data_IF_023549037611
#
_entry.id   IF_023549037611
#
_cell.length_a   1.000
_cell.length_b   1.000
_cell.length_c   1.000
_cell.angle_alpha   90.00
_cell.angle_beta   90.00
_cell.angle_gamma   90.00
#
_symmetry.space_group_name_H-M   'P 1'
#
loop_
_entity.id
_entity.type
_entity.pdbx_description
1 polymer ?
#
# COMPACT_ATOMS: atom_id res chain seq x y z
N UNK A 1 -16.01 -51.23 0.17
CA UNK A 1 -17.03 -52.33 0.96
C UNK A 1 -15.20 -53.65 0.72
N UNK A 2 -14.31 -54.09 1.22
CA UNK A 2 -13.33 -54.79 1.01
C UNK A 2 -13.82 -55.93 2.02
N UNK A 3 -13.86 -57.50 2.17
CA UNK A 3 -14.29 -58.02 3.15
C UNK A 3 -13.21 -58.20 3.94
N UNK A 4 -13.72 -57.86 5.19
CA UNK A 4 -13.32 -57.72 6.11
C UNK A 4 -13.59 -59.33 6.88
N UNK A 5 -14.16 -59.87 6.53
CA UNK A 5 -14.41 -61.47 7.27
C UNK A 5 -12.86 -62.63 6.65
N UNK A 6 -11.95 -62.16 5.80
CA UNK A 6 -10.97 -63.09 5.77
C UNK A 6 -9.99 -63.42 6.50
N UNK A 7 -9.38 -64.03 7.19
CA UNK A 7 -7.74 -64.53 8.22
C UNK A 7 -6.93 -64.07 7.35
N UNK A 8 -6.41 -62.71 7.53
CA UNK A 8 -4.83 -62.58 6.56
C UNK A 8 -4.16 -63.33 6.49
N UNK A 9 -2.84 -63.84 5.50
CA UNK A 9 -2.36 -65.07 5.03
C UNK A 9 -0.68 -64.62 5.96
N UNK A 10 -0.22 -65.16 6.23
CA UNK A 10 1.47 -65.18 5.89
C UNK A 10 1.83 -65.51 4.82
N UNK A 11 3.00 -64.94 4.29
CA UNK A 11 3.49 -65.28 3.24
C UNK A 11 4.02 -66.32 3.20
N UNK A 12 4.78 -66.51 4.11
CA UNK A 12 5.03 -68.05 4.08
C UNK A 12 4.87 -69.57 4.74
N UNK A 13 3.45 -69.14 5.02
CA UNK A 13 3.01 -70.21 6.32
C UNK A 13 1.40 -70.17 5.81
N UNK A 14 0.66 -69.63 4.98
CA UNK A 14 -0.66 -69.27 5.13
C UNK A 14 -1.47 -68.66 5.94
N UNK A 15 -2.84 -69.11 6.20
CA UNK A 15 -3.71 -68.64 7.50
C UNK A 15 -3.22 -68.17 8.19
N UNK A 16 -3.57 -67.10 8.98
CA UNK A 16 -2.82 -66.75 10.31
C UNK A 16 -4.50 -67.39 11.28
N UNK A 17 -3.78 -66.93 12.22
CA UNK A 17 -4.94 -67.40 13.62
C UNK A 17 -5.20 -66.61 14.52
N UNK A 18 -6.25 -66.02 14.89
CA UNK A 18 -7.04 -65.05 15.63
C UNK A 18 -6.11 -65.34 17.11
N UNK A 19 -5.69 -63.89 17.40
CA UNK A 19 -4.84 -63.80 18.84
C UNK A 19 -6.12 -63.23 19.67
N UNK A 20 -6.49 -63.66 20.23
CA UNK A 20 -7.84 -63.02 21.64
C UNK A 20 -7.11 -61.83 22.36
N UNK A 21 -7.78 -60.37 22.15
CA UNK A 21 -7.09 -59.41 22.70
C UNK A 21 -6.99 -59.39 24.49
N UNK A 22 -5.71 -59.28 25.22
CA UNK A 22 -5.71 -59.69 26.24
C UNK A 22 -5.59 -58.42 27.44
N UNK A 23 -6.05 -57.27 26.93
CA UNK A 23 -6.35 -55.79 27.29
C UNK A 23 -7.54 -55.34 26.53
N UNK A 24 -8.16 -54.31 27.41
CA UNK A 24 -8.98 -53.68 26.42
C UNK A 24 -8.76 -52.62 25.73
N UNK A 25 -7.48 -52.12 25.71
CA UNK A 25 -6.57 -51.52 24.98
C UNK A 25 -6.52 -52.19 23.71
N UNK A 26 -5.90 -53.25 23.76
CA UNK A 26 -5.21 -54.25 22.56
C UNK A 26 -7.02 -54.68 21.55
N UNK A 27 -8.25 -54.60 22.55
CA UNK A 27 -9.51 -54.82 21.85
C UNK A 27 -9.89 -53.18 21.05
N UNK A 28 -9.21 -52.33 21.73
CA UNK A 28 -10.17 -50.74 21.17
C UNK A 28 -8.88 -50.72 20.11
N UNK A 29 -7.64 -51.38 19.94
CA UNK A 29 -6.43 -51.34 18.58
C UNK A 29 -7.18 -51.81 17.56
N UNK A 30 -7.74 -53.26 17.70
CA UNK A 30 -8.39 -53.67 16.22
C UNK A 30 -8.47 -55.33 16.39
N UNK A 31 -8.48 -56.38 15.48
CA UNK A 31 -7.70 -57.60 16.06
C UNK A 31 -6.54 -57.77 15.42
N UNK A 32 -6.01 -58.50 16.57
CA UNK A 32 -4.77 -59.58 16.10
C UNK A 32 -4.68 -60.55 15.50
N UNK A 33 -3.84 -60.96 14.33
CA UNK A 33 -3.63 -62.40 13.94
C UNK A 33 -2.17 -62.32 14.00
N UNK A 34 -1.44 -63.68 14.32
CA UNK A 34 -0.07 -64.29 14.24
C UNK A 34 -0.15 -65.85 14.06
N UNK A 35 0.86 -65.60 13.12
CA UNK A 35 1.50 -66.85 12.19
C UNK A 35 1.54 -68.10 13.27
N UNK A 36 0.81 -68.88 12.53
CA UNK A 36 0.22 -70.31 13.11
C UNK A 36 2.28 -71.53 13.20
N UNK A 37 2.84 -70.78 12.49
CA UNK A 37 3.99 -71.63 12.69
C UNK A 37 5.18 -70.93 13.99
N UNK A 38 5.15 -72.13 14.44
CA UNK A 38 5.57 -71.77 15.98
C UNK A 38 7.62 -70.66 15.77
N UNK A 39 8.02 -70.86 14.89
CA UNK A 39 9.29 -70.05 14.60
C UNK A 39 9.62 -68.93 13.92
N UNK A 40 8.17 -68.52 13.25
CA UNK A 40 7.46 -67.78 12.41
C UNK A 40 6.60 -66.29 13.64
N UNK A 41 7.43 -64.95 13.73
CA UNK A 41 6.86 -64.07 14.28
C UNK A 41 6.26 -63.07 13.98
N UNK A 42 5.76 -63.27 12.42
CA UNK A 42 4.48 -62.63 12.01
C UNK A 42 3.73 -62.39 12.73
N UNK A 43 3.38 -60.65 12.69
CA UNK A 43 1.83 -60.49 12.83
C UNK A 43 1.05 -59.59 12.38
N UNK A 44 0.00 -59.66 12.41
CA UNK A 44 -1.25 -58.48 10.95
C UNK A 44 -2.22 -57.67 12.40
N UNK A 45 -2.30 -56.74 12.47
CA UNK A 45 -3.25 -56.08 13.07
C UNK A 45 -4.24 -55.54 12.14
N UNK A 46 -5.47 -56.09 11.95
CA UNK A 46 -6.91 -55.13 11.23
C UNK A 46 -7.08 -54.00 12.58
N UNK A 47 -6.79 -52.99 12.34
CA UNK A 47 -7.10 -51.93 12.94
C UNK A 47 -9.03 -51.81 13.15
N UNK A 48 -9.48 -51.55 14.15
CA UNK A 48 -10.66 -51.03 14.54
C UNK A 48 -11.73 -50.38 13.62
N UNK A 49 -12.89 -50.51 13.59
CA UNK A 49 -13.35 -49.47 12.87
C UNK A 49 -13.53 -47.81 14.06
N UNK A 50 -13.18 -48.44 15.24
CA UNK A 50 -13.42 -47.14 16.00
C UNK A 50 -12.37 -46.47 16.01
N UNK A 51 -11.03 -47.26 16.21
CA UNK A 51 -10.15 -46.56 16.48
C UNK A 51 -9.82 -46.01 14.60
N UNK A 52 -10.07 -46.22 13.53
CA UNK A 52 -9.71 -45.33 12.70
C UNK A 52 -10.98 -44.13 12.46
N UNK A 53 -12.21 -44.30 12.96
CA UNK A 53 -12.68 -43.14 13.06
C UNK A 53 -11.91 -42.18 13.95
N UNK A 54 -11.08 -42.52 14.76
CA UNK A 54 -10.78 -41.78 16.27
C UNK A 54 -9.61 -41.25 15.57
N UNK A 55 -8.96 -41.69 14.97
CA UNK A 55 -7.56 -41.15 13.75
C UNK A 55 -8.33 -40.48 12.92
N UNK A 56 -8.86 -40.62 12.08
CA UNK A 56 -9.53 -39.65 10.96
C UNK A 56 -9.89 -38.53 11.93
N UNK A 57 -10.56 -38.46 12.97
CA UNK A 57 -11.47 -37.64 13.36
C UNK A 57 -10.17 -36.43 14.51
N UNK A 58 -9.04 -37.25 14.72
CA UNK A 58 -8.00 -36.76 15.47
C UNK A 58 -6.48 -35.93 14.44
N UNK A 59 -6.64 -37.11 13.31
CA UNK A 59 -5.55 -36.13 11.91
C UNK A 59 -6.06 -34.74 11.26
N UNK A 60 -7.37 -34.50 11.41
CA UNK A 60 -9.06 -33.53 10.91
C UNK A 60 -8.64 -32.34 11.92
N UNK A 61 -8.20 -31.91 13.11
CA UNK A 61 -8.22 -31.05 14.17
C UNK A 61 -6.30 -30.16 14.18
N UNK A 62 -6.54 -29.59 13.27
CA UNK A 62 -5.12 -29.24 13.20
C UNK A 62 -4.96 -28.03 13.96
N UNK A 63 -6.24 -27.20 14.79
CA UNK A 63 -5.97 -25.88 15.46
C UNK A 63 -6.81 -25.38 14.90
N UNK A 64 -7.13 -24.06 16.10
CA UNK A 64 -8.28 -22.92 15.18
C UNK A 64 -7.29 -21.93 14.82
N UNK A 65 -7.90 -20.89 13.81
CA UNK A 65 -7.58 -20.02 13.01
C UNK A 65 -8.71 -18.41 13.49
N UNK A 66 -8.68 -17.66 13.89
CA UNK A 66 -9.40 -16.68 14.12
C UNK A 66 -9.15 -15.54 12.80
N UNK A 67 -9.85 -15.06 12.04
CA UNK A 67 -9.85 -14.28 11.18
C UNK A 67 -11.05 -13.12 12.02
N UNK A 68 -10.42 -12.04 12.32
CA UNK A 68 -10.89 -10.82 12.86
C UNK A 68 -10.79 -10.01 11.61
N UNK A 69 -11.55 -8.79 11.85
CA UNK A 69 -11.56 -7.43 11.11
C UNK A 69 -12.31 -6.64 11.78
N UNK A 70 -11.74 -5.34 12.10
CA UNK A 70 -12.42 -4.13 12.65
C UNK A 70 -11.76 -2.77 11.43
N UNK A 71 -12.71 -1.88 11.36
CA UNK A 71 -11.89 -0.83 10.14
C UNK A 71 -11.17 -0.66 11.03
N UNK A 72 -10.43 -0.40 12.29
CA UNK A 72 -9.64 0.17 12.67
C UNK A 72 -8.50 0.04 12.33
N UNK A 73 -8.27 -1.54 12.56
CA UNK A 73 -7.18 -3.04 12.33
C UNK A 73 -6.94 -3.14 10.76
N UNK A 74 -8.06 -3.61 10.35
CA UNK A 74 -8.42 -3.81 8.89
C UNK A 74 -8.23 -6.01 9.39
N UNK A 75 -7.96 -6.64 8.20
CA UNK A 75 -8.85 -7.94 8.37
C UNK A 75 -7.23 -8.55 8.87
N UNK A 76 -6.98 -9.03 10.21
CA UNK A 76 -5.90 -9.74 10.27
C UNK A 76 -6.64 -11.80 10.48
N UNK A 77 -5.46 -12.31 10.50
CA UNK A 77 -5.61 -13.49 10.83
C UNK A 77 -4.89 -14.30 11.76
N UNK A 78 -5.40 -14.74 12.99
CA UNK A 78 -4.10 -15.25 14.09
C UNK A 78 -4.44 -16.55 14.33
N UNK A 79 -3.54 -17.61 15.15
CA UNK A 79 -3.55 -18.94 15.04
C UNK A 79 -2.17 -19.31 14.17
N UNK A 80 -1.81 -18.96 13.45
CA UNK A 80 -1.22 -19.18 12.33
C UNK A 80 0.39 -19.53 12.58
N UNK A 81 1.41 -20.34 12.57
CA UNK A 81 2.77 -20.20 12.38
C UNK A 81 3.33 -20.43 11.15
N UNK A 82 4.82 -20.06 11.52
CA UNK A 82 5.35 -20.34 10.26
C UNK A 82 5.75 -22.08 9.83
N UNK A 83 5.23 -22.59 8.78
CA UNK A 83 5.40 -23.84 8.67
C UNK A 83 4.17 -24.79 8.54
N UNK A 84 3.06 -24.18 9.20
CA UNK A 84 1.77 -24.90 9.74
C UNK A 84 0.63 -25.20 8.22
N UNK A 85 1.23 -24.81 6.97
CA UNK A 85 0.47 -24.41 5.64
C UNK A 85 -0.50 -23.30 5.53
N UNK A 86 -0.87 -22.82 6.34
CA UNK A 86 -2.24 -22.10 6.37
C UNK A 86 -1.79 -20.80 5.22
N UNK A 87 -0.46 -20.14 5.08
CA UNK A 87 -0.18 -19.10 4.85
C UNK A 87 0.08 -19.56 3.12
N UNK A 88 -0.14 -20.86 2.28
CA UNK A 88 -0.54 -21.59 1.62
C UNK A 88 -1.84 -21.71 1.14
N UNK A 89 -2.48 -21.91 2.09
CA UNK A 89 -3.89 -21.81 1.36
C UNK A 89 -4.14 -20.89 1.83
N UNK A 90 -4.50 -19.05 2.46
CA UNK A 90 -4.58 -18.09 2.66
C UNK A 90 -4.45 -16.83 1.18
N UNK A 91 -3.24 -17.55 0.49
CA UNK A 91 -2.17 -16.72 -0.32
C UNK A 91 -3.05 -16.28 -1.36
N UNK A 92 -3.99 -17.01 -1.82
CA UNK A 92 -4.48 -16.87 -3.11
C UNK A 92 -5.48 -16.37 -2.55
N UNK A 93 -6.27 -15.86 -1.56
CA UNK A 93 -7.61 -15.05 -0.55
C UNK A 93 -7.11 -13.65 -0.36
N UNK A 94 -5.64 -13.21 -1.05
CA UNK A 94 -5.22 -12.07 -0.81
C UNK A 94 -4.31 -11.82 0.57
N UNK A 95 -4.57 -12.68 1.54
CA UNK A 95 -3.56 -12.95 2.67
C UNK A 95 -2.50 -12.85 2.31
N UNK A 96 -1.22 -11.80 3.16
CA UNK A 96 -0.13 -11.83 2.98
C UNK A 96 0.71 -11.80 4.58
N UNK A 97 1.58 -11.95 4.85
CA UNK A 97 2.65 -11.79 6.20
C UNK A 97 3.19 -10.48 5.75
N UNK A 98 3.78 -9.63 7.07
CA UNK A 98 4.49 -8.61 7.26
C UNK A 98 5.21 -8.36 8.59
N UNK A 99 6.49 -7.35 7.75
CA UNK A 99 7.29 -7.50 8.94
C UNK A 99 7.15 -6.94 10.17
N UNK A 100 5.93 -5.58 10.22
CA UNK A 100 5.65 -4.89 11.49
C UNK A 100 4.83 -5.89 11.95
N UNK A 101 3.96 -6.93 11.67
CA UNK A 101 2.87 -7.40 12.38
C UNK A 101 3.44 -9.47 12.43
N UNK A 102 4.43 -9.35 13.22
CA UNK A 102 4.99 -10.55 13.51
C UNK A 102 4.05 -11.88 13.63
N UNK A 103 3.87 -12.89 13.49
CA UNK A 103 2.77 -14.31 13.52
C UNK A 103 1.38 -13.74 13.19
N UNK A 104 0.75 -12.83 12.58
CA UNK A 104 -0.26 -12.51 11.93
C UNK A 104 0.20 -12.55 10.66
N UNK A 105 -1.09 -12.97 9.57
CA UNK A 105 -1.38 -13.12 8.20
C UNK A 105 -2.60 -11.78 8.44
N UNK A 106 -2.59 -11.08 7.41
CA UNK A 106 -3.68 -9.67 7.09
C UNK A 106 -4.01 -9.88 5.34
N UNK A 107 -4.54 -8.59 5.13
CA UNK A 107 -5.06 -8.57 3.71
C UNK A 107 -4.45 -6.87 4.20
N UNK A 108 -4.14 -6.74 2.43
CA UNK A 108 -3.30 -5.50 2.02
C UNK A 108 -4.37 -4.45 2.16
N UNK A 109 -4.25 -3.01 2.62
CA UNK A 109 -4.72 -2.13 2.37
C UNK A 109 -6.30 -2.12 2.77
N UNK A 110 -6.63 -3.24 4.33
CA UNK A 110 -7.74 -3.60 4.26
C UNK A 110 -8.70 -2.30 5.47
N UNK A 111 -7.38 -2.13 6.12
CA UNK A 111 -7.23 -0.70 6.90
C UNK A 111 -8.08 0.27 6.89
N UNK A 112 -9.35 0.93 7.87
CA UNK A 112 -10.10 2.22 7.30
C UNK A 112 -10.81 1.66 6.48
N UNK A 113 -11.67 0.44 6.21
CA UNK A 113 -12.54 0.27 5.00
C UNK A 113 -13.30 -0.91 5.76
N UNK A 114 -14.37 -1.10 5.22
CA UNK A 114 -15.30 -2.29 5.06
C UNK A 114 -14.57 -3.50 5.45
N UNK A 115 -15.25 -4.79 5.71
CA UNK A 115 -14.62 -5.79 5.12
C UNK A 115 -14.44 -6.28 4.17
N UNK A 116 -13.50 -7.46 3.49
CA UNK A 116 -13.97 -7.89 2.31
C UNK A 116 -14.28 -9.27 2.54
N UNK A 117 -15.68 -9.47 2.66
CA UNK A 117 -15.93 -10.48 3.08
C UNK A 117 -16.35 -11.33 2.37
N UNK A 118 -15.97 -11.14 0.42
CA UNK A 118 -15.73 -12.17 -0.24
C UNK A 118 -14.32 -13.22 0.48
N UNK A 119 -13.07 -12.51 0.34
CA UNK A 119 -11.72 -13.11 0.97
C UNK A 119 -11.93 -13.84 2.09
N UNK A 120 -12.96 -13.24 2.77
CA UNK A 120 -12.55 -13.86 4.50
C UNK A 120 -13.24 -14.94 4.07
N UNK A 121 -14.20 -15.34 3.50
CA UNK A 121 -15.42 -16.04 3.25
C UNK A 121 -14.48 -17.51 2.83
N UNK A 122 -14.10 -16.97 1.43
CA UNK A 122 -13.10 -18.16 0.86
C UNK A 122 -11.83 -18.57 1.48
N UNK A 123 -11.11 -17.92 2.34
CA UNK A 123 -10.01 -18.08 3.18
C UNK A 123 -10.49 -19.27 4.18
N UNK A 124 -11.56 -18.57 4.53
CA UNK A 124 -12.33 -19.50 5.71
C UNK A 124 -12.86 -20.84 5.34
N UNK A 125 -13.27 -21.17 4.14
CA UNK A 125 -13.66 -22.06 3.58
C UNK A 125 -12.30 -22.69 3.13
N UNK A 126 -11.45 -22.45 2.91
CA UNK A 126 -10.52 -23.17 2.58
C UNK A 126 -9.40 -23.88 3.45
N UNK A 127 -9.68 -23.27 4.17
CA UNK A 127 -8.82 -23.65 5.99
C UNK A 127 -9.93 -24.56 5.82
N UNK A 128 -11.18 -24.49 6.43
CA UNK A 128 -11.90 -25.21 7.25
C UNK A 128 -11.71 -27.05 6.00
N UNK A 129 -11.82 -26.63 4.87
CA UNK A 129 -11.52 -27.71 4.10
C UNK A 129 -10.46 -28.31 4.22
N UNK A 130 -9.12 -27.85 5.10
CA UNK A 130 -8.08 -28.35 5.19
C UNK A 130 -8.08 -29.25 6.18
N UNK A 131 -8.88 -28.95 7.55
CA UNK A 131 -9.06 -29.44 8.95
C UNK A 131 -8.70 -28.07 9.77
N UNK A 132 -8.68 -27.24 10.04
CA UNK A 132 -8.61 -26.13 10.43
C UNK A 132 -10.55 -25.72 10.67
N UNK A 133 -9.80 -25.47 12.16
CA UNK A 133 -11.42 -25.04 13.15
C UNK A 133 -11.05 -23.46 12.71
N UNK A 134 -12.22 -22.45 12.09
CA UNK A 134 -12.03 -20.99 12.06
C UNK A 134 -13.05 -20.45 12.59
N UNK A 135 -12.69 -19.10 13.47
CA UNK A 135 -13.80 -18.79 14.10
C UNK A 135 -13.57 -17.45 12.72
N UNK A 136 -14.50 -16.61 12.24
CA UNK A 136 -14.74 -15.13 12.27
C UNK A 136 -15.30 -14.07 13.37
N UNK A 137 -14.69 -13.04 13.49
CA UNK A 137 -15.64 -11.92 13.85
C UNK A 137 -15.03 -10.53 13.06
N UNK A 138 -16.41 -10.05 13.05
CA UNK A 138 -16.55 -8.85 11.94
C UNK A 138 -17.13 -8.20 13.19
N UNK A 139 -16.46 -6.73 13.75
CA UNK A 139 -17.01 -5.54 13.98
C UNK A 139 -16.72 -4.15 12.74
N UNK A 140 -17.91 -3.97 12.15
CA UNK A 140 -17.95 -2.61 11.70
C UNK A 140 -17.98 -1.36 12.17
N UNK A 141 -18.45 -1.55 13.29
CA UNK A 141 -18.33 -0.26 14.07
C UNK A 141 -16.86 0.54 14.77
N UNK A 142 -15.91 -0.66 15.17
CA UNK A 142 -14.60 -0.46 15.46
C UNK A 142 -14.56 0.17 14.25
N UNK A 143 -14.18 1.95 14.45
CA UNK A 143 -12.85 2.53 13.54
C UNK A 143 -12.40 3.71 13.86
N UNK A 144 -11.18 4.12 13.37
CA UNK A 144 -10.79 5.40 13.65
C UNK A 144 -11.19 6.65 13.10
N UNK A 145 -11.24 7.76 13.50
CA UNK A 145 -11.73 8.85 12.97
C UNK A 145 -10.87 9.33 11.99
N UNK A 146 -11.75 9.75 10.45
CA UNK A 146 -10.65 10.03 9.32
C UNK A 146 -9.83 11.00 9.29
N UNK A 147 -9.67 12.28 10.58
CA UNK A 147 -8.68 12.45 11.16
C UNK A 147 -7.47 11.81 11.45
N UNK A 148 -7.89 10.94 12.53
CA UNK A 148 -6.40 10.39 13.09
C UNK A 148 -5.68 9.48 12.27
N UNK A 149 -6.68 9.07 10.88
CA UNK A 149 -6.26 7.98 9.79
C UNK A 149 -5.73 8.78 9.27
N UNK A 150 -5.45 10.28 8.55
CA UNK A 150 -4.93 11.22 7.64
C UNK A 150 -3.21 11.57 8.85
N UNK A 151 -3.60 11.70 10.28
CA UNK A 151 -2.43 12.23 10.98
C UNK A 151 -1.53 10.61 10.96
N UNK A 152 -2.08 9.31 11.39
CA UNK A 152 -1.22 8.43 11.32
C UNK A 152 -0.30 7.99 9.82
N UNK A 153 -0.71 8.49 8.43
CA UNK A 153 -0.63 8.75 7.03
C UNK A 153 0.95 9.69 7.18
N UNK A 154 0.85 10.63 8.08
CA UNK A 154 1.94 11.78 8.17
C UNK A 154 2.61 11.54 8.92
N UNK A 155 2.28 11.10 9.57
CA UNK A 155 3.51 10.39 11.03
C UNK A 155 4.28 9.33 10.37
N UNK A 156 3.58 8.77 9.10
CA UNK A 156 4.58 7.20 8.89
C UNK A 156 5.05 7.57 7.51
N UNK A 157 4.75 8.87 7.51
CA UNK A 157 5.64 9.24 5.84
C UNK A 157 6.39 10.11 6.35
N UNK A 158 6.64 11.13 7.76
CA UNK A 158 8.13 11.71 8.63
C UNK A 158 8.92 10.87 8.39
N UNK A 159 8.17 9.53 9.35
CA UNK A 159 9.29 8.94 10.21
C UNK A 159 9.86 7.95 8.86
N UNK A 160 9.26 7.69 7.75
CA UNK A 160 9.89 6.95 6.54
C UNK A 160 11.23 8.25 6.06
N UNK A 161 10.78 9.72 5.92
CA UNK A 161 11.64 10.51 5.77
C UNK A 161 13.19 10.41 6.35
N UNK A 162 12.98 10.71 7.87
CA UNK A 162 13.95 10.23 8.53
C UNK A 162 14.66 9.12 8.64
N UNK A 163 14.30 7.94 8.35
CA UNK A 163 14.68 6.48 8.19
C UNK A 163 16.06 7.01 6.77
N UNK A 164 15.14 7.23 5.76
CA UNK A 164 15.88 7.58 4.32
C UNK A 164 16.59 8.49 4.66
N UNK A 165 17.00 9.73 5.15
CA UNK A 165 17.75 10.49 6.09
C UNK A 165 18.94 9.73 6.85
N UNK A 166 18.69 9.04 7.63
CA UNK A 166 20.23 8.01 7.78
C UNK A 166 20.43 7.49 7.25
N UNK A 167 19.71 6.84 6.20
CA UNK A 167 20.34 5.99 5.22
C UNK A 167 21.00 6.84 4.64
N UNK A 168 21.13 7.88 4.19
CA UNK A 168 21.68 8.79 2.64
C UNK A 168 22.87 9.37 4.01
N UNK A 169 22.88 9.84 4.73
CA UNK A 169 23.76 10.06 6.17
C UNK A 169 25.05 8.78 6.01
N UNK A 170 24.48 7.81 6.35
CA UNK A 170 25.23 6.72 6.08
C UNK A 170 26.06 6.13 5.22
N UNK A 171 25.60 6.47 3.87
CA UNK A 171 25.96 6.41 2.71
C UNK A 171 27.06 7.22 2.59
N UNK A 172 26.82 8.35 2.59
CA UNK A 172 27.45 9.68 2.62
C UNK A 172 29.04 9.17 3.72
N UNK A 173 28.90 9.17 4.62
CA UNK A 173 30.14 8.37 5.06
C UNK A 173 30.75 7.71 4.87
N UNK A 174 30.16 6.05 4.47
CA UNK A 174 31.20 5.30 3.62
C UNK A 174 31.95 6.35 2.19
N UNK A 175 31.06 7.20 1.54
CA UNK A 175 31.44 7.39 0.36
C UNK A 175 33.22 8.09 1.04
N UNK A 176 32.72 8.81 1.91
CA UNK A 176 33.92 9.90 2.29
C UNK A 176 34.56 8.86 2.88
N UNK A 177 34.72 8.03 3.83
CA UNK A 177 36.25 7.08 4.27
C UNK A 177 36.53 6.60 2.81
N UNK A 178 35.66 6.20 1.71
CA UNK A 178 36.30 5.76 0.76
C UNK A 178 37.28 6.35 -0.25
N UNK A 179 36.66 7.62 -0.04
CA UNK A 179 37.69 8.39 -0.99
C UNK A 179 38.73 8.96 0.32
N UNK A 180 38.47 9.74 1.50
CA UNK A 180 39.83 9.40 2.57
C UNK A 180 40.84 8.12 2.23
N UNK A 181 40.56 7.22 2.33
CA UNK A 181 41.17 5.86 1.56
C UNK A 181 42.29 6.04 0.75
N UNK A 182 41.52 6.42 -0.68
CA UNK A 182 41.39 6.42 -1.76
C UNK A 182 43.04 8.09 -1.96
N UNK A 183 42.55 8.96 -1.13
CA UNK A 183 43.76 10.23 -0.67
C UNK A 183 44.73 9.50 -0.44
N UNK A 184 44.67 8.30 1.12
CA UNK A 184 45.68 8.11 1.94
C UNK A 184 46.57 7.39 1.45
N UNK A 185 46.37 6.82 0.39
CA UNK A 185 47.42 5.65 -0.56
C UNK A 185 48.03 6.73 -1.63
N UNK A 186 47.38 7.76 -2.08
CA UNK A 186 47.80 8.68 -3.19
C UNK A 186 48.71 9.45 -2.56
N UNK A 187 48.37 10.24 -1.58
CA UNK A 187 49.38 10.82 -0.69
C UNK A 187 50.85 9.99 -0.45
N UNK A 188 50.77 9.00 -0.26
CA UNK A 188 52.32 8.18 -0.46
C UNK A 188 52.98 8.26 -1.60
N UNK A 189 52.00 8.81 -2.57
CA UNK A 189 52.64 8.25 -4.05
C UNK A 189 53.66 9.37 -4.33
N UNK A 190 54.72 9.30 -4.66
CA UNK A 190 55.08 11.19 -5.78
C UNK A 190 54.16 11.69 -6.42
N UNK A 191 53.86 12.92 -6.92
CA UNK A 191 53.36 13.41 -8.14
C UNK A 191 53.58 13.40 -9.31
N UNK A 192 53.10 12.99 -9.80
CA UNK A 192 53.38 12.37 -11.61
C UNK A 192 54.29 11.10 -12.10
N UNK A 193 54.95 10.45 -11.09
CA UNK A 193 55.78 9.28 -11.10
C UNK A 193 55.09 8.08 -11.82
N UNK A 194 55.79 7.91 -13.26
CA UNK A 194 55.43 6.58 -13.87
C UNK A 194 55.52 5.48 -13.13
N UNK A 195 55.12 4.31 -13.60
CA UNK A 195 54.58 3.12 -12.72
C UNK A 195 56.12 2.28 -13.83
N UNK A 196 57.08 2.36 -12.75
CA UNK A 196 58.43 1.56 -13.33
C UNK A 196 58.52 0.35 -13.80
N UNK A 197 58.44 -0.11 -14.84
CA UNK A 197 58.09 -1.28 -15.40
C UNK A 197 59.70 -2.24 -15.17
N UNK A 198 59.54 -3.10 -14.48
CA UNK A 198 60.81 -4.32 -14.62
C UNK A 198 61.10 -3.50 -13.03
N UNK A 199 60.59 -2.91 -12.53
CA UNK A 199 61.75 -2.25 -11.23
C UNK A 199 61.42 -3.16 -10.24
N UNK A 200 61.97 -3.54 -8.56
CA UNK A 200 61.26 -3.96 -7.67
C UNK A 200 59.83 -3.38 -7.40
N UNK A 201 60.01 -2.51 -7.37
CA UNK A 201 58.58 -0.98 -6.88
C UNK A 201 57.44 -1.80 -7.55
N UNK A 202 57.33 -2.28 -9.17
CA UNK A 202 56.50 -1.98 -9.67
C UNK A 202 55.12 -2.80 -9.05
N UNK A 203 55.34 -4.04 -8.94
CA UNK A 203 53.92 -4.35 -8.31
C UNK A 203 53.42 -3.72 -7.18
N UNK A 204 53.95 -3.06 -6.54
CA UNK A 204 53.54 -2.30 -5.17
C UNK A 204 52.31 -1.15 -5.88
N UNK A 205 53.36 -0.73 -6.92
CA UNK A 205 52.57 0.50 -7.69
C UNK A 205 51.53 0.28 -8.39
N UNK A 206 51.73 -0.96 -8.88
CA UNK A 206 50.26 -1.23 -9.58
C UNK A 206 49.12 -1.82 -8.72
N UNK A 207 48.76 -2.58 -7.53
CA UNK A 207 48.21 -2.52 -5.97
C UNK A 207 47.95 -1.37 -5.83
N UNK A 208 48.86 -0.48 -5.52
CA UNK A 208 48.29 1.01 -4.89
C UNK A 208 47.32 1.92 -5.39
N UNK A 209 47.48 1.42 -7.49
CA UNK A 209 46.78 2.23 -8.44
C UNK A 209 45.05 1.88 -8.36
N UNK A 210 45.46 0.42 -8.46
CA UNK A 210 44.25 -0.77 -8.16
C UNK A 210 43.42 -0.41 -6.84
N UNK A 211 44.26 -0.40 -6.03
CA UNK A 211 43.30 0.02 -4.64
C UNK A 211 42.86 1.47 -4.66
N UNK A 212 43.18 2.33 -5.34
CA UNK A 212 43.31 3.82 -5.22
C UNK A 212 41.88 3.45 -6.56
N UNK A 213 41.73 3.27 -7.38
CA UNK A 213 40.39 2.92 -8.00
C UNK A 213 39.56 2.65 -7.98
N UNK A 214 39.82 1.20 -6.95
CA UNK A 214 38.38 0.51 -6.07
C UNK A 214 38.02 1.44 -5.30
N UNK A 215 38.69 2.26 -4.17
CA UNK A 215 38.25 3.25 -3.15
C UNK A 215 37.50 4.17 -3.92
N UNK A 216 38.00 4.69 -5.21
CA UNK A 216 37.27 5.64 -5.85
C UNK A 216 35.74 5.69 -6.33
N UNK A 217 36.02 4.42 -7.16
CA UNK A 217 34.61 3.98 -8.20
C UNK A 217 33.83 3.21 -6.84
N UNK A 218 34.14 2.79 -5.57
CA UNK A 218 33.16 2.82 -4.58
C UNK A 218 32.45 3.96 -3.90
N UNK A 219 33.74 5.08 -3.64
CA UNK A 219 32.58 6.27 -3.10
C UNK A 219 32.27 7.09 -3.85
N UNK A 220 32.45 7.08 -5.12
CA UNK A 220 30.98 7.46 -6.03
C UNK A 220 29.89 6.72 -6.14
N UNK A 221 30.02 5.01 -5.85
CA UNK A 221 28.85 4.61 -5.58
C UNK A 221 27.90 5.07 -4.78
N UNK A 222 28.68 5.18 -3.06
CA UNK A 222 28.20 5.44 -2.38
C UNK A 222 28.00 7.31 -2.43
N UNK A 223 28.44 7.68 -3.16
CA UNK A 223 28.18 9.00 -3.29
C UNK A 223 26.69 9.48 -3.73
N UNK A 224 26.13 8.27 -5.34
CA UNK A 224 25.10 8.30 -5.81
C UNK A 224 24.13 7.81 -5.05
N UNK A 225 24.14 6.82 -4.35
CA UNK A 225 23.28 5.91 -3.27
C UNK A 225 22.89 7.41 -2.10
N UNK A 226 23.98 7.77 -1.53
CA UNK A 226 23.53 8.82 -0.47
C UNK A 226 22.56 9.70 -1.38
N UNK A 227 22.42 10.33 -2.36
CA UNK A 227 21.74 11.03 -3.20
C UNK A 227 20.55 10.82 -3.41
N UNK A 228 20.32 9.54 -4.06
CA UNK A 228 19.06 9.21 -4.67
C UNK A 228 18.33 8.86 -2.85
N UNK A 229 19.06 8.31 -2.13
CA UNK A 229 17.92 8.14 -0.88
C UNK A 229 17.67 9.30 0.06
N UNK A 230 18.72 10.48 -0.01
CA UNK A 230 18.20 11.83 0.00
C UNK A 230 17.15 12.44 -0.78
N UNK A 231 17.26 12.44 -2.06
CA UNK A 231 15.47 12.47 -2.64
C UNK A 231 14.41 11.54 -1.82
N UNK A 232 14.75 10.78 -2.15
CA UNK A 232 13.55 9.78 -1.15
C UNK A 232 13.08 10.47 -0.02
N UNK A 233 14.00 10.74 0.64
CA UNK A 233 13.67 11.77 2.14
C UNK A 233 12.96 12.76 1.90
N UNK A 234 13.68 13.76 1.08
CA UNK A 234 12.89 14.88 0.35
C UNK A 234 11.24 14.65 -0.16
N UNK A 235 11.42 13.62 -0.90
CA UNK A 235 9.88 13.24 -1.64
C UNK A 235 8.98 12.90 -0.08
N UNK A 236 9.06 11.97 0.71
CA UNK A 236 8.67 11.43 1.78
C UNK A 236 8.21 12.75 3.00
N UNK A 237 9.34 13.63 3.04
CA UNK A 237 8.76 14.68 4.03
C UNK A 237 7.61 15.80 3.21
N UNK A 238 8.11 15.77 2.26
CA UNK A 238 6.54 16.99 1.58
C UNK A 238 5.65 16.15 1.19
N UNK A 239 4.97 15.07 1.57
CA UNK A 239 3.80 13.95 1.54
C UNK A 239 2.55 15.03 2.22
N UNK A 240 3.22 15.43 3.21
CA UNK A 240 2.04 16.35 4.12
C UNK A 240 1.24 17.62 2.76
N UNK A 241 2.61 18.37 2.38
CA UNK A 241 2.28 19.38 1.82
C UNK A 241 1.53 19.23 0.48
N UNK A 242 1.99 18.16 -0.26
CA UNK A 242 0.94 17.68 -1.53
C UNK A 242 -0.36 17.04 -1.46
N UNK A 243 -0.47 16.26 -0.12
CA UNK A 243 -1.51 15.84 0.40
C UNK A 243 -2.40 17.11 0.43
N UNK A 244 -2.16 17.94 1.61
CA UNK A 244 -2.91 19.06 1.48
C UNK A 244 -2.94 20.30 0.45
N UNK A 245 -2.82 20.08 -0.75
CA UNK A 245 -2.39 21.64 -1.33
C UNK A 245 -4.27 21.89 -1.83
N UNK A 246 -4.19 23.17 -1.43
CA UNK A 246 -5.58 23.40 -1.70
C UNK A 246 -6.33 23.32 -3.11
N UNK A 247 -5.47 23.63 -4.61
CA UNK A 247 -6.05 23.26 -5.36
C UNK A 247 -6.41 21.81 -5.47
N UNK A 248 -5.78 21.03 -5.22
CA UNK A 248 -5.85 19.38 -4.91
C UNK A 248 -6.78 19.14 -4.28
N UNK A 249 -7.23 19.59 -2.89
CA UNK A 249 -7.87 19.44 -1.65
C UNK A 249 -9.40 19.69 -2.49
N UNK A 250 -9.32 21.01 -3.25
CA UNK A 250 -11.00 21.40 -3.53
C UNK A 250 -11.30 20.36 -4.50
N UNK A 251 -10.70 19.30 -5.50
CA UNK A 251 -11.49 19.01 -6.18
C UNK A 251 -11.09 17.54 -5.60
N UNK A 252 -10.96 16.90 -4.70
CA UNK A 252 -10.98 16.32 -3.82
C UNK A 252 -12.41 16.14 -2.63
N UNK A 253 -13.06 17.42 -2.59
CA UNK A 253 -13.94 17.57 -1.99
C UNK A 253 -15.21 17.79 -2.99
N UNK A 254 -14.81 18.31 -4.09
CA UNK A 254 -15.91 18.05 -5.24
C UNK A 254 -16.10 16.75 -5.59
N UNK A 255 -14.99 15.60 -5.49
CA UNK A 255 -15.50 14.19 -5.85
C UNK A 255 -16.42 13.33 -4.92
N UNK A 256 -15.61 13.50 -3.82
CA UNK A 256 -16.64 13.22 -1.98
C UNK A 256 -17.68 13.35 -2.32
N UNK A 257 -18.13 15.28 -2.49
CA UNK A 257 -19.96 15.51 -2.18
C UNK A 257 -20.59 15.03 -3.18
N UNK A 258 -19.97 14.71 -4.52
CA UNK A 258 -20.68 13.55 -5.70
C UNK A 258 -20.97 12.25 -4.96
N UNK A 259 -19.58 11.67 -4.44
CA UNK A 259 -20.28 10.65 -3.97
C UNK A 259 -21.50 10.65 -3.25
N UNK A 260 -21.25 11.66 -1.94
CA UNK A 260 -21.78 11.71 -0.89
C UNK A 260 -23.16 11.67 -1.64
N UNK A 261 -23.65 12.53 -2.57
CA UNK A 261 -25.03 12.59 -3.64
C UNK A 261 -25.13 11.11 -3.68
N UNK A 262 -24.10 10.24 -4.35
CA UNK A 262 -25.12 8.99 -4.65
C UNK A 262 -25.56 8.19 -3.47
N UNK A 263 -23.99 8.05 -2.22
CA UNK A 263 -24.60 7.32 -1.25
C UNK A 263 -26.42 7.63 -0.66
N UNK A 264 -26.90 9.02 -0.80
CA UNK A 264 -28.01 9.57 -0.35
C UNK A 264 -28.92 8.84 -1.38
N UNK A 265 -29.20 9.47 -2.83
CA UNK A 265 -29.74 8.37 -3.47
C UNK A 265 -29.98 6.87 -3.26
N UNK A 266 -28.74 6.16 -3.15
CA UNK A 266 -28.98 4.79 -2.92
C UNK A 266 -30.24 4.40 -1.70
N UNK A 267 -29.40 5.59 -0.32
CA UNK A 267 -29.89 5.13 0.56
C UNK A 267 -31.61 5.57 0.32
N UNK A 268 -32.18 6.56 -0.38
CA UNK A 268 -33.48 6.93 -0.56
C UNK A 268 -33.87 5.40 -1.41
N UNK A 269 -33.10 5.13 -2.57
CA UNK A 269 -34.27 4.32 -3.45
C UNK A 269 -34.23 2.79 -2.32
N UNK A 270 -32.83 2.42 -1.79
CA UNK A 270 -33.16 1.26 -0.77
C UNK A 270 -34.48 1.41 0.14
N UNK A 271 -34.92 2.79 0.79
CA UNK A 271 -35.59 2.87 1.54
C UNK A 271 -37.01 2.83 1.04
N UNK A 272 -37.15 3.49 -0.16
CA UNK A 272 -38.00 3.31 -1.05
C UNK A 272 -38.92 2.23 -1.48
N UNK A 273 -38.21 1.22 -1.99
CA UNK A 273 -38.45 0.44 -3.37
C UNK A 273 -37.75 -1.47 -2.64
N UNK A 274 -36.85 -1.46 -1.73
CA UNK A 274 -36.29 -2.35 -0.82
C UNK A 274 -37.24 -3.25 -0.16
N UNK A 275 -37.19 -4.59 -1.15
CA UNK A 275 -38.05 -5.31 -0.41
C UNK A 275 -38.52 -5.90 1.48
N UNK A 276 -37.65 -5.14 1.88
CA UNK A 276 -37.76 -5.24 3.43
C UNK A 276 -37.15 -6.20 3.90
N UNK A 277 -36.37 -7.04 3.20
CA UNK A 277 -35.59 -8.03 3.80
C UNK A 277 -34.41 -7.75 5.07
N UNK A 278 -33.88 -8.53 5.99
CA UNK A 278 -33.02 -8.13 6.57
C UNK A 278 -31.63 -7.82 5.94
N UNK A 279 -31.60 -8.25 4.71
CA UNK A 279 -30.71 -8.24 3.97
C UNK A 279 -29.96 -6.50 3.33
N UNK A 280 -31.60 -6.03 2.92
CA UNK A 280 -32.16 -4.85 2.47
C UNK A 280 -31.56 -3.90 3.74
N UNK A 281 -32.06 -3.93 5.13
CA UNK A 281 -32.00 -3.59 6.29
C UNK A 281 -30.54 -3.16 6.26
N UNK A 282 -29.51 -4.42 6.27
CA UNK A 282 -27.96 -4.47 6.16
C UNK A 282 -27.64 -3.34 5.73
N UNK A 283 -27.57 -3.67 4.37
CA UNK A 283 -27.38 -3.13 3.21
C UNK A 283 -27.55 -1.23 3.60
N UNK A 284 -28.66 -0.79 3.76
CA UNK A 284 -29.01 0.39 4.43
C UNK A 284 -27.92 0.97 5.32
N UNK A 285 -28.12 0.63 6.37
CA UNK A 285 -26.98 0.33 7.52
C UNK A 285 -25.72 0.55 6.83
N UNK A 286 -25.14 0.00 5.95
CA UNK A 286 -23.68 0.19 5.37
C UNK A 286 -24.13 1.10 4.51
N UNK A 287 -24.92 1.75 3.93
CA UNK A 287 -24.91 2.68 3.33
C UNK A 287 -24.63 4.28 4.42
N UNK A 288 -25.76 4.10 5.35
CA UNK A 288 -25.57 5.32 6.12
C UNK A 288 -24.22 5.31 7.15
N UNK A 289 -23.46 4.06 7.33
CA UNK A 289 -22.00 4.09 8.25
C UNK A 289 -21.46 4.81 6.66
N UNK A 290 -21.08 4.59 5.45
CA UNK A 290 -19.99 5.36 4.15
C UNK A 290 -20.81 6.79 4.13
N UNK A 291 -22.23 6.95 4.87
CA UNK A 291 -22.51 8.98 4.26
C UNK A 291 -21.68 9.40 5.35
N UNK A 292 -21.69 8.82 6.73
CA UNK A 292 -21.01 9.36 7.98
C UNK A 292 -19.66 9.28 7.36
N UNK A 293 -18.96 8.28 7.26
CA UNK A 293 -17.40 8.57 6.56
C UNK A 293 -17.11 10.21 5.75
N UNK A 294 -17.85 9.72 4.93
CA UNK A 294 -18.27 10.96 3.92
C UNK A 294 -18.41 12.23 3.97
N UNK A 295 -19.16 12.52 5.16
CA UNK A 295 -19.34 13.83 6.28
C UNK A 295 -18.16 14.14 6.54
N UNK A 296 -17.81 13.22 7.76
CA UNK A 296 -16.49 13.80 8.59
C UNK A 296 -15.13 13.90 7.38
N UNK A 297 -14.93 13.26 6.08
CA UNK A 297 -13.77 13.28 5.22
C UNK A 297 -13.98 15.17 5.10
N UNK A 298 -15.38 14.99 4.42
CA UNK A 298 -15.48 16.44 3.54
C UNK A 298 -15.29 17.37 4.73
N UNK A 299 -15.45 17.08 5.87
CA UNK A 299 -15.74 18.23 7.44
C UNK A 299 -13.96 18.46 7.36
N UNK A 300 -13.24 17.46 7.27
CA UNK A 300 -11.94 17.66 7.40
C UNK A 300 -11.13 18.52 6.28
N UNK A 301 -11.44 17.71 5.25
CA UNK A 301 -11.09 18.86 3.70
C UNK A 301 -10.85 20.27 3.91
N UNK A 302 -12.79 20.60 3.96
CA UNK A 302 -13.06 21.62 4.48
C UNK A 302 -12.35 22.96 5.39
N UNK A 303 -11.27 21.97 6.67
CA UNK A 303 -10.93 23.00 7.60
C UNK A 303 -9.87 23.13 6.85
N UNK A 304 -9.05 22.40 6.40
CA UNK A 304 -8.00 22.42 5.71
C UNK A 304 -7.55 23.95 4.44
N UNK A 305 -8.91 23.45 3.84
CA UNK A 305 -8.99 25.02 2.94
C UNK A 305 -9.37 26.28 4.06
N UNK A 306 -9.76 26.36 4.96
CA UNK A 306 -10.46 27.56 5.79
C UNK A 306 -9.16 27.81 6.49
N UNK A 307 -8.05 26.88 6.87
CA UNK A 307 -6.69 27.05 7.57
C UNK A 307 -5.65 27.80 6.41
N UNK A 308 -5.89 27.13 4.96
CA UNK A 308 -5.22 27.91 3.92
C UNK A 308 -5.72 29.01 3.34
N UNK A 309 -7.61 29.52 3.66
CA UNK A 309 -7.37 30.95 3.42
C UNK A 309 -6.77 31.84 4.81
N UNK A 310 -6.95 30.66 5.82
CA UNK A 310 -6.34 31.67 7.17
C UNK A 310 -5.03 32.34 6.75
N UNK A 311 -4.31 31.20 5.62
CA UNK A 311 -2.76 31.40 5.43
C UNK A 311 -2.53 32.54 4.11
N UNK A 312 -3.61 32.87 3.55
CA UNK A 312 -3.68 33.84 2.22
C UNK A 312 -3.47 33.10 1.36
N UNK A 313 -4.22 31.66 1.49
CA UNK A 313 -4.67 30.83 -0.06
C UNK A 313 -6.04 31.89 -0.73
N UNK A 314 -6.40 32.44 -1.73
CA UNK A 314 -7.85 32.73 -2.36
C UNK A 314 -8.34 31.57 -2.86
N UNK A 315 -9.48 31.24 -2.46
CA UNK A 315 -10.54 30.37 -3.31
C UNK A 315 -11.17 31.27 -4.11
N UNK A 316 -10.89 30.86 -5.81
CA UNK A 316 -12.06 31.56 -6.50
C UNK A 316 -13.07 30.94 -7.11
N UNK A 317 -13.96 32.25 -7.57
CA UNK A 317 -15.44 31.58 -7.63
C UNK A 317 -15.83 32.66 -8.65
N UNK A 318 -17.35 31.86 -9.54
CA UNK A 318 -17.65 33.18 -10.62
C UNK A 318 -17.82 35.06 -9.80
N UNK A 319 -18.28 35.05 -9.11
CA UNK A 319 -17.71 36.52 -8.45
C UNK A 319 -16.89 36.83 -8.75
N UNK A 320 -15.42 36.47 -8.69
CA UNK A 320 -14.14 37.00 -8.66
C UNK A 320 -13.25 37.76 -10.15
N UNK A 321 -14.29 37.04 -11.19
CA UNK A 321 -14.14 37.30 -12.82
C UNK A 321 -15.28 38.04 -13.12
N UNK A 322 -14.80 39.32 -13.86
CA UNK A 322 -15.79 39.80 -15.45
C UNK A 322 -15.22 39.34 -16.97
N UNK A 323 -15.93 39.42 -18.01
CA UNK A 323 -15.03 38.91 -19.05
C UNK A 323 -13.99 40.57 -19.30
N UNK A 324 -13.03 40.18 -19.81
CA UNK A 324 -12.13 41.05 -20.10
C UNK A 324 -11.10 41.28 -18.79
N UNK A 325 -10.75 40.75 -17.95
CA UNK A 325 -10.70 40.46 -16.71
C UNK A 325 -9.18 39.75 -17.22
N UNK A 326 -8.21 39.26 -16.54
CA UNK A 326 -7.04 38.53 -16.56
C UNK A 326 -7.08 37.02 -16.01
N UNK A 327 -6.98 36.26 -16.09
CA UNK A 327 -6.63 35.08 -15.13
C UNK A 327 -5.71 33.90 -15.39
N UNK A 328 -4.77 34.01 -13.84
CA UNK A 328 -3.30 33.49 -14.00
C UNK A 328 -3.78 31.87 -13.99
N UNK A 329 -3.36 31.32 -14.81
CA UNK A 329 -3.54 29.56 -15.05
C UNK A 329 -2.38 29.09 -15.74
N UNK A 330 -1.46 27.82 -15.03
CA UNK A 330 -0.52 27.40 -14.96
C UNK A 330 0.67 28.36 -15.20
N UNK A 331 0.84 29.39 -14.44
CA UNK A 331 2.19 30.42 -14.62
C UNK A 331 2.18 30.61 -15.78
N UNK A 332 0.47 31.31 -16.37
CA UNK A 332 0.56 32.37 -17.58
C UNK A 332 -0.53 32.97 -17.41
N UNK A 333 -0.86 34.75 -17.81
CA UNK A 333 -2.16 35.26 -17.60
C UNK A 333 -3.23 35.18 -19.14
N UNK A 334 -3.97 35.20 -18.48
CA UNK A 334 -4.85 34.84 -20.07
C UNK A 334 -6.16 35.70 -19.69
N UNK A 335 -6.77 36.09 -21.02
CA UNK A 335 -8.29 36.94 -20.99
C UNK A 335 -8.89 35.98 -20.67
N UNK A 336 -10.09 36.44 -19.80
CA UNK A 336 -11.27 35.98 -19.62
C UNK A 336 -12.11 36.33 -20.51
N UNK A 337 -12.60 35.17 -21.03
CA UNK A 337 -13.70 35.50 -22.58
C UNK A 337 -14.95 35.12 -22.10
N UNK A 338 -15.52 34.08 -21.03
CA UNK A 338 -16.42 34.24 -20.66
C UNK A 338 -16.48 33.60 -19.14
N UNK A 339 -17.27 33.78 -18.22
CA UNK A 339 -17.41 33.30 -16.77
C UNK A 339 -18.66 32.88 -16.95
N UNK A 340 -17.81 31.10 -16.14
CA UNK A 340 -19.14 30.29 -15.81
C UNK A 340 -19.01 30.14 -14.47
N UNK A 341 -20.19 29.04 -13.86
CA UNK A 341 -20.22 28.84 -12.57
C UNK A 341 -18.87 28.17 -12.21
N UNK A 342 -18.41 27.16 -12.69
CA UNK A 342 -17.24 25.87 -11.60
C UNK A 342 -15.83 26.51 -12.81
N UNK A 343 -15.72 27.14 -13.80
CA UNK A 343 -14.99 27.75 -14.77
C UNK A 343 -14.90 28.63 -15.03
N UNK A 344 -13.46 29.48 -15.90
CA UNK A 344 -13.51 30.46 -16.55
C UNK A 344 -12.94 30.36 -17.91
N UNK A 345 -13.66 30.63 -19.25
CA UNK A 345 -13.38 30.12 -20.60
C UNK A 345 -12.08 30.90 -21.07
N UNK A 346 -11.27 30.71 -21.60
CA UNK A 346 -9.65 31.42 -22.14
C UNK A 346 -9.46 30.85 -23.50
N UNK A 347 -8.27 31.92 -23.85
CA UNK A 347 -7.78 31.27 -25.36
C UNK A 347 -7.09 29.44 -24.86
N UNK A 348 -6.79 29.20 -25.80
CA UNK A 348 -6.40 28.09 -25.44
C UNK A 348 -5.09 28.16 -24.89
N UNK A 349 -4.32 26.95 -23.96
CA UNK A 349 -3.67 27.35 -23.03
C UNK A 349 -2.09 27.18 -23.96
N UNK A 350 -2.21 26.50 -25.26
CA UNK A 350 -1.18 26.00 -25.71
C UNK A 350 -0.66 27.37 -26.42
N UNK A 351 -1.62 28.53 -26.08
CA UNK A 351 -1.43 29.79 -27.03
C UNK A 351 -0.22 31.28 -26.01
N UNK A 352 0.09 30.35 -24.76
CA UNK A 352 0.53 30.63 -23.87
C UNK A 352 2.21 30.38 -23.88
N UNK A 353 2.72 29.40 -24.63
CA UNK A 353 3.96 29.04 -24.52
C UNK A 353 4.95 30.16 -24.99
N UNK A 354 5.85 30.54 -23.79
CA UNK A 354 6.91 31.79 -24.40
C UNK A 354 6.17 32.92 -23.76
N UNK A 355 4.99 33.27 -23.83
CA UNK A 355 4.21 33.89 -23.46
C UNK A 355 3.92 34.33 -22.19
N UNK A 356 4.00 35.51 -21.51
CA UNK A 356 3.45 35.98 -19.98
C UNK A 356 2.20 36.32 -19.83
N UNK A 357 1.42 36.96 -20.94
CA UNK A 357 0.26 37.48 -21.12
C UNK A 357 -0.61 36.89 -22.79
N UNK A 358 -1.44 36.33 -22.40
CA UNK A 358 -2.64 35.88 -23.82
C UNK A 358 -3.83 36.11 -23.90
N UNK A 359 -3.93 37.25 -24.77
CA UNK A 359 -5.29 37.59 -25.42
C UNK A 359 -6.09 36.92 -26.49
N UNK A 360 -7.28 37.30 -27.03
CA UNK A 360 -8.22 36.53 -27.79
C UNK A 360 -7.31 37.41 -29.00
N UNK A 361 -7.07 36.09 -29.74
CA UNK A 361 -6.49 36.27 -31.23
C UNK A 361 -4.57 36.23 -31.11
N UNK A 362 -4.44 36.10 -30.08
CA UNK A 362 -3.30 36.44 -30.15
C UNK A 362 -1.73 35.24 -30.22
N UNK A 363 -3.01 33.78 -30.58
CA UNK A 363 -2.33 32.62 -30.78
C UNK A 363 -2.25 31.97 -32.18
N UNK A 364 -1.97 31.09 -32.38
CA UNK A 364 -2.21 30.18 -33.19
C UNK A 364 -3.36 29.39 -33.27
N UNK A 365 -3.82 28.93 -31.90
CA UNK A 365 -4.95 28.25 -31.98
C UNK A 365 -6.19 29.14 -31.92
N UNK A 366 -7.50 28.49 -32.74
CA UNK A 366 -8.47 29.69 -32.46
C UNK A 366 -9.61 29.37 -31.56
N UNK A 367 -9.86 27.85 -31.23
CA UNK A 367 -10.47 27.51 -29.92
C UNK A 367 -9.91 27.46 -28.61
N UNK A 368 -10.89 27.60 -27.77
CA UNK A 368 -11.03 28.25 -26.21
C UNK A 368 -9.98 26.67 -25.04
N UNK A 369 -9.97 27.00 -23.73
CA UNK A 369 -9.46 26.82 -22.80
C UNK A 369 -10.84 26.78 -21.78
N UNK A 370 -11.23 25.53 -20.69
CA UNK A 370 -12.06 26.12 -19.53
C UNK A 370 -11.28 25.73 -18.26
N UNK A 371 -10.67 26.87 -17.89
CA UNK A 371 -10.04 26.85 -16.75
C UNK A 371 -11.03 26.56 -15.14
N UNK A 372 -10.46 25.39 -14.91
CA UNK A 372 -11.25 25.38 -13.58
C UNK A 372 -10.86 26.37 -12.10
N UNK A 373 -11.87 26.82 -11.51
CA UNK A 373 -11.49 27.79 -10.70
C UNK A 373 -10.40 27.24 -9.29
N UNK A 374 -10.40 26.05 -9.40
CA UNK A 374 -9.13 25.65 -8.26
C UNK A 374 -7.96 24.90 -8.79
N UNK A 375 -7.63 25.47 -10.37
CA UNK A 375 -6.64 25.59 -10.55
C UNK A 375 -5.81 26.99 -11.02
N UNK A 376 -6.95 28.21 -10.49
CA UNK A 376 -6.22 29.60 -10.80
C UNK A 376 -5.33 29.97 -9.97
N UNK A 377 -4.39 29.99 -10.15
CA UNK A 377 -3.18 31.02 -9.40
C UNK A 377 -3.39 32.40 -8.59
N UNK A 378 -4.19 33.51 -9.41
CA UNK A 378 -3.89 34.86 -9.63
C UNK A 378 -5.22 35.43 -10.75
N UNK A 379 -5.13 36.88 -10.18
CA UNK A 379 -6.52 37.49 -10.85
C UNK A 379 -6.21 39.25 -10.68
N UNK A 380 -6.36 39.61 -12.19
CA UNK A 380 -6.45 40.77 -12.55
C UNK A 380 -7.46 41.39 -13.18
N UNK A 381 -7.74 42.79 -12.71
CA UNK A 381 -8.52 43.40 -14.29
C UNK A 381 -7.95 43.90 -14.97
N UNK A 382 -8.55 44.44 -15.76
CA UNK A 382 -8.18 44.69 -17.70
C UNK A 382 -7.12 46.02 -17.25
N UNK A 383 -7.12 46.82 -16.04
CA UNK A 383 -6.31 48.10 -15.81
C UNK A 383 -4.94 47.68 -14.76
N UNK A 384 -5.23 46.68 -14.00
CA UNK A 384 -4.17 46.07 -13.34
C UNK A 384 -3.34 45.39 -14.38
N UNK A 385 -3.59 45.12 -15.14
CA UNK A 385 -2.85 44.08 -16.15
C UNK A 385 -2.31 44.91 -17.13
N UNK A 386 -3.07 45.91 -17.90
CA UNK A 386 -2.25 46.90 -18.48
C UNK A 386 -1.58 47.93 -17.66
N UNK A 387 -1.58 48.26 -16.51
CA UNK A 387 -0.80 49.01 -15.94
C UNK A 387 0.76 48.11 -15.81
N UNK A 388 0.72 46.72 -15.95
CA UNK A 388 1.79 45.67 -15.42
C UNK A 388 2.28 46.16 -16.57
N UNK A 389 2.10 46.07 -17.47
CA UNK A 389 2.52 45.86 -19.15
C UNK A 389 3.05 47.19 -19.51
N UNK A 390 2.84 48.24 -19.04
CA UNK A 390 3.18 49.48 -19.26
C UNK A 390 4.65 49.59 -18.42
N UNK A 391 4.53 49.05 -17.20
CA UNK A 391 5.57 49.53 -16.41
C UNK A 391 6.46 47.92 -16.92
N UNK A 392 6.21 47.55 -17.25
CA UNK A 392 6.97 46.08 -18.38
C UNK A 392 7.70 46.45 -19.40
N UNK A 393 7.33 47.59 -20.11
CA UNK A 393 7.89 48.18 -21.34
C UNK A 393 8.87 49.40 -20.99
N UNK A 394 8.59 49.73 -20.20
CA UNK A 394 9.05 51.11 -19.97
C UNK A 394 10.39 50.93 -19.05
N UNK A 395 10.71 49.48 -18.15
CA UNK A 395 11.93 48.79 -17.47
C UNK A 395 12.47 48.09 -18.70
N UNK A 396 11.93 47.50 -20.12
CA UNK A 396 12.54 47.24 -20.99
C UNK A 396 13.26 48.60 -21.75
N UNK A 397 12.58 49.75 -21.67
CA UNK A 397 13.52 51.01 -22.37
C UNK A 397 14.16 51.91 -22.13
N UNK A 398 14.74 51.51 -20.55
CA UNK A 398 15.85 51.72 -19.57
C UNK A 398 16.90 50.95 -19.79
#
# INVERSE_FOLDING_TARGET
MADTDSAPACAQHGPMALRMAETSEQGFTGTWYACTAPACWNAHLQPSEELLAQLAEQGTHRGTITITHTRADGTLLEGSRKGDGVWEIVRPHQFTWGRSLPGVLFIRHSRDKRADHWSIRRAAEALRAAGWTVEIRVDEDTRRSFAEAEADRVARSAARAERFQGYAGNAADRSAAAHATARRIADGIPLGQPILLGHHSQRRAERDRDRIWSNTEKGVKEADKAEYLARRAAASASYEEFRKNPGVTLRRIAKLEADLRRVHRQIAAETQHGDGSEKASAWVAELNRRKAELEEEIAYWRQVIAEAEADGFKVWGKADFAKGDFVEYRGTWYEVLRVNARSVTIPHIHNGIGRAVVRKGDGHLDWTWTAPYDGVTGRKSAEEMQQQLDAARDKAAE
#
